data_IF_255628295005
#
_entry.id   IF_255628295005
#
_cell.length_a   1.000
_cell.length_b   1.000
_cell.length_c   1.000
_cell.angle_alpha   90.00
_cell.angle_beta   90.00
_cell.angle_gamma   90.00
#
_symmetry.space_group_name_H-M   'P 1'
#
loop_
_entity.id
_entity.type
_entity.pdbx_description
1 polymer ?
#
# COMPACT_ATOMS: atom_id res chain seq x y z
N UNK A 1 -12.55 -34.72 2.98
CA UNK A 1 -11.54 -34.13 3.53
C UNK A 1 -11.13 -34.15 4.81
N UNK A 2 -12.26 -32.99 4.79
CA UNK A 2 -12.35 -32.62 6.67
C UNK A 2 -12.78 -34.20 7.61
N UNK A 3 -13.80 -34.84 7.19
CA UNK A 3 -14.25 -36.07 8.17
C UNK A 3 -12.98 -37.20 8.25
N UNK A 4 -12.16 -36.87 7.24
CA UNK A 4 -10.46 -37.79 7.52
C UNK A 4 -10.07 -37.50 8.66
N UNK A 5 -9.46 -36.32 8.97
CA UNK A 5 -8.53 -35.56 9.49
C UNK A 5 -9.50 -35.34 11.00
N UNK A 6 -10.56 -35.45 10.82
CA UNK A 6 -11.51 -34.87 12.63
C UNK A 6 -11.29 -36.30 13.09
N UNK A 7 -11.82 -37.46 12.39
CA UNK A 7 -11.57 -38.52 12.83
C UNK A 7 -10.10 -39.07 13.29
N UNK A 8 -8.91 -38.71 12.04
CA UNK A 8 -7.41 -39.21 13.08
C UNK A 8 -7.21 -38.67 14.05
N UNK A 9 -7.33 -37.18 14.60
CA UNK A 9 -7.44 -36.55 15.44
C UNK A 9 -7.69 -37.17 16.78
N UNK A 10 -9.04 -37.11 16.89
CA UNK A 10 -9.75 -37.88 17.67
C UNK A 10 -9.45 -39.35 17.97
N UNK A 11 -8.73 -40.31 17.30
CA UNK A 11 -8.28 -41.51 17.30
C UNK A 11 -6.77 -41.21 17.77
N UNK A 12 -6.46 -40.43 17.20
CA UNK A 12 -4.77 -40.27 17.84
C UNK A 12 -5.14 -39.56 19.65
N UNK A 13 -6.08 -39.27 19.93
CA UNK A 13 -6.04 -38.63 20.93
C UNK A 13 -6.74 -39.15 21.81
N UNK A 14 -7.24 -40.13 21.85
CA UNK A 14 -8.61 -41.07 22.40
C UNK A 14 -9.83 -40.03 22.59
N UNK A 15 -10.00 -39.19 23.01
CA UNK A 15 -11.05 -38.22 23.34
C UNK A 15 -12.13 -37.72 21.84
N UNK A 16 -13.23 -38.00 21.85
CA UNK A 16 -14.44 -38.12 21.11
C UNK A 16 -14.51 -36.57 21.18
N UNK A 17 -14.58 -36.03 19.88
CA UNK A 17 -15.25 -34.68 19.52
C UNK A 17 -13.89 -33.64 20.40
N UNK A 18 -12.50 -33.88 20.02
CA UNK A 18 -11.70 -33.32 20.42
C UNK A 18 -11.69 -32.26 19.35
N UNK A 19 -11.20 -32.73 17.86
CA UNK A 19 -11.28 -31.70 16.51
C UNK A 19 -12.29 -30.56 16.06
N UNK A 20 -13.81 -31.22 16.97
CA UNK A 20 -14.61 -30.26 16.99
C UNK A 20 -14.41 -28.85 18.10
N UNK A 21 -13.76 -29.38 18.79
CA UNK A 21 -12.92 -28.03 19.99
C UNK A 21 -12.12 -27.10 19.30
N UNK A 22 -11.40 -28.38 18.44
CA UNK A 22 -9.94 -27.44 17.73
C UNK A 22 -10.72 -26.77 16.82
N UNK A 23 -11.62 -26.87 15.75
CA UNK A 23 -12.30 -25.66 15.22
C UNK A 23 -12.76 -24.93 16.24
N UNK A 24 -13.85 -25.00 17.09
CA UNK A 24 -13.76 -24.23 17.89
C UNK A 24 -13.13 -23.35 17.63
N UNK A 25 -11.80 -23.76 18.52
CA UNK A 25 -10.97 -22.76 19.10
C UNK A 25 -10.55 -21.79 17.39
N UNK A 26 -10.61 -22.38 16.85
CA UNK A 26 -9.58 -21.33 15.55
C UNK A 26 -10.96 -20.62 15.15
N UNK A 27 -12.16 -20.96 14.97
CA UNK A 27 -13.27 -19.99 15.06
C UNK A 27 -13.59 -18.79 15.95
N UNK A 28 -13.21 -19.48 17.20
CA UNK A 28 -12.74 -18.07 18.01
C UNK A 28 -12.07 -16.85 18.05
N UNK A 29 -10.59 -17.74 17.06
CA UNK A 29 -9.67 -16.51 16.96
C UNK A 29 -10.06 -16.18 15.47
N UNK A 30 -10.43 -16.49 15.05
CA UNK A 30 -11.45 -15.41 13.67
C UNK A 30 -12.14 -14.36 14.21
N UNK A 31 -13.14 -14.84 15.05
CA UNK A 31 -14.08 -13.50 15.66
C UNK A 31 -13.15 -12.73 15.91
N UNK A 32 -12.18 -12.85 17.19
CA UNK A 32 -11.60 -12.15 17.67
C UNK A 32 -10.39 -11.43 16.91
N UNK A 33 -9.55 -11.99 16.04
CA UNK A 33 -9.31 -10.99 15.09
C UNK A 33 -10.17 -10.36 14.29
N UNK A 34 -11.45 -10.59 13.30
CA UNK A 34 -12.21 -9.23 13.32
C UNK A 34 -12.45 -8.18 13.87
N UNK A 35 -12.84 -8.53 15.19
CA UNK A 35 -13.28 -7.52 16.24
C UNK A 35 -11.97 -6.62 16.32
N UNK A 36 -10.50 -7.30 17.02
CA UNK A 36 -9.61 -6.99 17.03
C UNK A 36 -9.13 -5.67 15.49
N UNK A 37 -9.26 -5.87 14.47
CA UNK A 37 -8.88 -5.68 13.45
C UNK A 37 -10.06 -4.29 13.31
N UNK A 38 -11.28 -4.45 13.17
CA UNK A 38 -11.76 -3.26 13.57
C UNK A 38 -11.88 -2.29 14.56
N UNK A 39 -11.26 -2.96 15.48
CA UNK A 39 -10.46 -1.76 16.73
C UNK A 39 -9.47 -1.22 16.62
N UNK A 40 -8.65 -2.21 15.53
CA UNK A 40 -7.50 -1.13 15.24
C UNK A 40 -7.86 -0.24 13.85
N UNK A 41 -9.06 -0.24 13.47
CA UNK A 41 -8.96 1.40 12.58
C UNK A 41 -9.63 2.58 13.58
N UNK A 42 -9.86 2.45 14.46
CA UNK A 42 -10.57 3.41 15.28
C UNK A 42 -9.09 4.31 15.72
N UNK A 43 -8.52 4.72 14.67
CA UNK A 43 -6.87 4.93 14.67
C UNK A 43 -6.53 6.71 16.27
N UNK A 44 -7.99 6.83 16.39
CA UNK A 44 -7.60 8.50 17.75
C UNK A 44 -7.95 7.97 18.94
N UNK A 45 -8.29 7.16 19.28
CA UNK A 45 -8.79 6.40 20.78
C UNK A 45 -7.31 6.06 21.96
N UNK A 46 -6.75 6.56 22.92
CA UNK A 46 -5.95 6.42 23.81
C UNK A 46 -5.87 4.76 24.14
N UNK A 47 -4.96 4.48 23.98
CA UNK A 47 -5.09 3.02 24.44
C UNK A 47 -5.82 2.48 26.26
N UNK A 48 -7.26 2.53 25.22
CA UNK A 48 -8.47 2.17 26.35
C UNK A 48 -8.57 0.78 26.70
N UNK A 49 -9.32 0.64 27.95
CA UNK A 49 -9.53 -1.12 28.14
C UNK A 49 -10.19 -1.46 27.09
N UNK A 50 -11.10 -0.86 26.50
CA UNK A 50 -11.77 -1.17 25.30
C UNK A 50 -10.75 -1.94 23.82
N UNK A 51 -9.87 -1.70 23.90
CA UNK A 51 -8.64 -2.01 22.52
C UNK A 51 -8.27 -3.68 23.23
N UNK A 52 -8.59 -3.63 24.42
CA UNK A 52 -7.90 -5.21 24.96
C UNK A 52 -9.49 -6.35 25.07
N UNK A 53 -10.58 -5.57 24.79
CA UNK A 53 -11.84 -6.34 25.02
C UNK A 53 -12.39 -7.56 24.47
N UNK A 54 -12.00 -7.55 22.70
CA UNK A 54 -11.62 -8.31 21.63
C UNK A 54 -10.68 -9.91 22.30
N UNK A 55 -9.73 -9.54 23.07
CA UNK A 55 -8.40 -10.54 23.54
C UNK A 55 -8.84 -11.02 24.75
N UNK A 56 -10.01 -10.33 25.45
CA UNK A 56 -9.99 -10.66 26.88
C UNK A 56 -12.01 -11.48 26.58
N UNK A 57 -12.36 -10.72 25.83
CA UNK A 57 -13.87 -11.81 25.43
C UNK A 57 -13.27 -13.47 24.82
N UNK A 58 -12.74 -13.41 24.00
CA UNK A 58 -12.05 -14.34 23.22
C UNK A 58 -11.25 -15.72 24.57
N UNK A 59 -10.23 -15.04 25.30
CA UNK A 59 -9.83 -16.06 26.22
C UNK A 59 -11.17 -16.38 27.52
N UNK A 60 -12.02 -15.70 27.77
CA UNK A 60 -13.06 -15.98 28.42
C UNK A 60 -13.59 -16.86 27.78
N UNK A 61 -14.47 -16.78 26.31
CA UNK A 61 -15.03 -17.47 25.90
C UNK A 61 -14.56 -19.06 25.29
N UNK A 62 -13.25 -18.98 25.16
CA UNK A 62 -12.29 -20.33 24.92
C UNK A 62 -11.83 -21.06 26.53
N UNK A 63 -11.96 -20.28 26.97
CA UNK A 63 -12.12 -20.86 28.94
C UNK A 63 -13.34 -21.44 29.24
N UNK A 64 -14.36 -20.79 28.66
CA UNK A 64 -15.71 -21.62 28.74
C UNK A 64 -16.10 -22.54 28.11
N UNK A 65 -15.27 -22.75 26.85
CA UNK A 65 -15.59 -23.38 26.14
C UNK A 65 -14.90 -25.05 26.26
N UNK A 66 -13.97 -24.88 26.78
CA UNK A 66 -12.71 -25.97 27.90
C UNK A 66 -13.49 -26.56 28.29
N UNK A 67 -14.06 -25.73 29.35
CA UNK A 67 -14.94 -25.60 30.60
C UNK A 67 -15.83 -26.89 30.59
N UNK A 68 -16.62 -26.43 29.49
CA UNK A 68 -17.88 -26.88 29.08
C UNK A 68 -17.74 -27.95 28.05
N UNK A 69 -16.65 -28.23 27.54
CA UNK A 69 -16.61 -29.30 26.95
C UNK A 69 -15.93 -30.81 27.78
N UNK A 70 -14.99 -30.15 28.90
CA UNK A 70 -14.62 -31.67 29.86
C UNK A 70 -16.06 -31.57 30.85
N UNK A 71 -17.27 -30.98 31.37
CA UNK A 71 -18.36 -31.15 32.11
C UNK A 71 -19.63 -31.71 31.29
N UNK A 72 -19.84 -31.57 30.15
CA UNK A 72 -20.96 -32.06 29.31
C UNK A 72 -20.35 -34.02 28.93
N UNK A 73 -21.63 -34.47 29.50
CA UNK A 73 -20.62 -36.00 28.70
C UNK A 73 -20.94 -36.17 26.88
N UNK A 74 -20.16 -37.14 26.92
CA UNK A 74 -19.37 -37.22 25.17
C UNK A 74 -20.92 -37.68 24.14
N UNK A 75 -21.91 -38.50 24.69
CA UNK A 75 -22.73 -37.90 24.20
C UNK A 75 -23.76 -36.65 23.53
N UNK A 76 -23.30 -35.93 24.55
CA UNK A 76 -24.17 -34.88 24.15
C UNK A 76 -22.90 -33.22 23.28
N UNK A 77 -21.82 -33.71 23.42
CA UNK A 77 -20.82 -32.60 22.85
C UNK A 77 -21.27 -32.40 21.31
N UNK A 78 -20.94 -31.72 21.24
CA UNK A 78 -21.38 -31.15 19.54
C UNK A 78 -22.88 -31.40 18.59
N UNK A 79 -23.51 -31.98 19.84
CA UNK A 79 -24.70 -32.75 18.78
C UNK A 79 -25.82 -31.78 17.98
N UNK A 80 -26.49 -32.28 17.41
CA UNK A 80 -27.44 -31.43 16.63
C UNK A 80 -28.42 -30.56 16.96
N UNK A 81 -28.41 -30.59 18.47
CA UNK A 81 -29.64 -30.12 19.18
C UNK A 81 -28.31 -29.80 20.64
N UNK A 82 -28.83 -28.72 21.85
CA UNK A 82 -28.11 -28.34 22.55
C UNK A 82 -28.90 -28.87 23.99
N UNK A 83 -28.59 -29.79 24.71
CA UNK A 83 -28.99 -30.43 25.59
C UNK A 83 -28.25 -30.33 26.92
N UNK A 84 -28.74 -30.62 28.24
CA UNK A 84 -27.79 -30.72 29.24
C UNK A 84 -26.87 -28.81 29.48
N UNK A 85 -25.53 -29.61 30.54
CA UNK A 85 -24.53 -28.31 29.82
C UNK A 85 -24.18 -27.32 28.89
N UNK A 86 -24.39 -28.14 27.24
CA UNK A 86 -24.11 -27.85 26.33
C UNK A 86 -25.37 -26.67 25.69
N UNK A 87 -26.14 -26.79 26.61
CA UNK A 87 -26.98 -25.36 26.53
C UNK A 87 -26.57 -23.62 27.33
N UNK A 88 -25.54 -23.73 27.99
CA UNK A 88 -24.72 -22.77 28.15
C UNK A 88 -23.25 -22.50 27.16
N UNK A 89 -23.52 -23.22 26.63
CA UNK A 89 -22.41 -23.44 25.84
C UNK A 89 -22.77 -22.87 24.40
N UNK A 90 -23.78 -23.33 23.78
CA UNK A 90 -24.24 -23.03 22.96
C UNK A 90 -24.94 -20.87 22.78
N UNK A 91 -25.23 -20.78 24.14
CA UNK A 91 -25.64 -18.92 24.92
C UNK A 91 -24.71 -19.10 24.63
N UNK A 92 -23.52 -18.74 25.07
CA UNK A 92 -21.91 -18.48 25.25
C UNK A 92 -21.63 -18.11 23.74
N UNK A 93 -21.58 -19.32 22.93
CA UNK A 93 -21.20 -18.90 21.58
C UNK A 93 -21.94 -18.16 20.96
N UNK A 94 -23.25 -18.40 21.05
CA UNK A 94 -24.22 -17.30 19.95
C UNK A 94 -24.14 -15.65 20.15
N UNK A 95 -23.93 -15.44 22.14
CA UNK A 95 -24.04 -14.27 22.11
C UNK A 95 -22.34 -13.50 21.77
N UNK A 96 -21.47 -14.28 21.80
CA UNK A 96 -19.56 -13.92 21.92
C UNK A 96 -19.81 -13.59 20.18
N UNK A 97 -20.58 -14.83 19.35
CA UNK A 97 -20.24 -14.56 18.39
C UNK A 97 -21.20 -13.35 17.16
N UNK A 98 -22.58 -13.01 18.07
CA UNK A 98 -23.51 -12.15 17.71
C UNK A 98 -22.55 -10.78 18.59
N UNK A 99 -21.85 -10.48 19.12
CA UNK A 99 -21.32 -9.62 19.85
C UNK A 99 -19.87 -8.79 18.92
N UNK A 100 -19.23 -9.90 18.77
CA UNK A 100 -18.58 -9.28 17.59
C UNK A 100 -18.48 -9.03 16.23
N UNK A 101 -19.78 -10.19 16.18
CA UNK A 101 -20.06 -9.71 14.92
C UNK A 101 -20.53 -8.25 14.20
N UNK A 102 -21.64 -7.91 15.57
CA UNK A 102 -22.30 -6.15 15.35
C UNK A 102 -21.20 -5.37 16.06
N UNK A 103 -19.97 -5.41 16.83
CA UNK A 103 -19.15 -4.54 16.99
C UNK A 103 -18.66 -3.92 15.89
N UNK A 104 -17.91 -5.31 15.39
CA UNK A 104 -16.88 -5.22 14.32
C UNK A 104 -17.67 -4.31 13.13
N UNK A 105 -19.12 -5.21 12.14
CA UNK A 105 -20.05 -4.54 11.61
C UNK A 105 -20.65 -3.13 11.50
N UNK A 106 -20.28 -2.57 13.02
CA UNK A 106 -20.81 -1.41 13.46
C UNK A 106 -19.80 -0.53 12.81
N UNK A 107 -18.73 -0.85 13.54
CA UNK A 107 -17.28 -0.01 13.46
C UNK A 107 -16.54 0.06 11.94
N UNK A 108 -16.90 -0.80 11.07
CA UNK A 108 -16.48 -0.74 9.78
C UNK A 108 -17.86 0.10 9.07
N UNK A 109 -19.20 -0.21 9.24
CA UNK A 109 -19.57 1.08 9.08
C UNK A 109 -19.76 2.49 8.91
N UNK A 110 -19.14 2.84 10.76
CA UNK A 110 -18.94 4.38 10.77
C UNK A 110 -17.55 4.37 9.91
N UNK A 111 -16.86 3.75 9.82
CA UNK A 111 -14.93 4.20 9.15
C UNK A 111 -15.63 3.90 8.03
N UNK A 112 -16.74 3.20 7.15
CA UNK A 112 -16.81 3.54 6.30
C UNK A 112 -17.43 5.12 5.31
N UNK A 113 -18.09 5.36 6.41
CA UNK A 113 -18.65 6.81 6.28
C UNK A 113 -17.75 7.75 6.19
N UNK A 114 -16.49 7.77 6.76
CA UNK A 114 -15.48 8.96 7.26
C UNK A 114 -14.58 9.09 5.97
N UNK A 115 -14.74 7.41 5.26
CA UNK A 115 -13.31 7.62 4.33
C UNK A 115 -13.58 8.51 3.04
N UNK A 116 -12.70 9.43 2.84
CA UNK A 116 -12.62 9.76 1.52
C UNK A 116 -12.22 8.87 0.38
N UNK A 117 -11.68 7.90 0.53
CA UNK A 117 -11.37 7.17 -0.78
C UNK A 117 -12.60 6.21 -1.31
N UNK A 118 -13.05 6.27 -2.52
CA UNK A 118 -14.14 5.56 -3.07
C UNK A 118 -14.16 3.84 -2.39
N UNK A 119 -12.52 3.44 -2.88
CA UNK A 119 -12.41 1.91 -2.96
C UNK A 119 -11.95 1.62 -1.66
N UNK A 120 -11.80 2.42 -0.85
CA UNK A 120 -11.82 2.05 1.19
C UNK A 120 -12.87 2.16 1.34
N UNK A 121 -14.03 2.86 1.00
CA UNK A 121 -15.40 2.97 1.44
C UNK A 121 -15.79 1.47 0.89
N UNK A 122 -15.94 1.09 -0.14
CA UNK A 122 -16.56 0.04 -0.64
C UNK A 122 -15.68 -1.24 0.07
N UNK A 123 -14.64 -1.26 0.49
CA UNK A 123 -14.25 -2.32 1.11
C UNK A 123 -14.85 -2.61 2.50
N UNK A 124 -14.33 -1.74 3.30
CA UNK A 124 -15.49 -1.51 4.51
C UNK A 124 -16.86 -1.65 4.26
N UNK A 125 -17.68 -1.33 3.47
CA UNK A 125 -18.85 -1.50 3.19
C UNK A 125 -19.38 -3.02 2.93
N UNK A 126 -18.08 -3.53 2.09
CA UNK A 126 -18.40 -4.60 2.04
C UNK A 126 -17.76 -5.75 3.34
N UNK A 127 -16.81 -5.14 4.42
CA UNK A 127 -16.58 -6.00 5.68
C UNK A 127 -17.96 -5.82 6.24
N UNK A 128 -18.47 -4.65 6.26
CA UNK A 128 -19.61 -4.65 7.06
C UNK A 128 -20.61 -5.52 6.77
N UNK A 129 -20.82 -5.93 4.96
CA UNK A 129 -21.93 -6.98 4.91
C UNK A 129 -21.45 -8.02 5.46
N UNK A 130 -20.10 -8.46 5.08
CA UNK A 130 -19.69 -9.83 4.73
C UNK A 130 -19.88 -10.58 6.48
N UNK A 131 -19.35 -9.78 7.56
CA UNK A 131 -19.26 -9.77 8.70
C UNK A 131 -20.78 -9.88 9.51
N UNK A 132 -21.72 -8.87 8.91
CA UNK A 132 -23.06 -8.86 8.84
C UNK A 132 -23.77 -10.33 8.82
N UNK A 133 -23.39 -10.87 7.87
CA UNK A 133 -23.96 -12.22 7.26
C UNK A 133 -23.84 -13.26 8.08
N UNK A 134 -22.52 -12.78 9.03
CA UNK A 134 -22.86 -14.13 10.22
C UNK A 134 -23.88 -14.15 11.15
N UNK A 135 -24.77 -12.89 11.13
CA UNK A 135 -25.69 -12.99 12.44
C UNK A 135 -26.89 -13.60 11.90
N UNK A 136 -27.42 -13.63 10.52
CA UNK A 136 -28.56 -14.73 9.72
C UNK A 136 -27.82 -15.86 10.11
N UNK A 137 -26.56 -16.51 10.01
CA UNK A 137 -26.16 -17.81 10.23
C UNK A 137 -26.46 -18.00 11.87
N UNK A 138 -25.91 -17.16 12.45
CA UNK A 138 -26.25 -17.49 14.22
C UNK A 138 -27.43 -17.68 14.41
N UNK A 139 -28.36 -17.07 13.82
CA UNK A 139 -29.72 -17.10 14.31
C UNK A 139 -30.11 -18.90 13.80
N UNK A 140 -29.71 -18.94 12.59
CA UNK A 140 -29.91 -20.31 11.89
C UNK A 140 -29.58 -21.50 12.83
N UNK A 141 -28.08 -21.33 13.65
CA UNK A 141 -27.54 -21.90 14.38
C UNK A 141 -28.51 -22.11 15.80
N UNK A 142 -29.02 -21.15 16.01
CA UNK A 142 -29.83 -20.61 17.58
C UNK A 142 -30.71 -21.69 16.98
N UNK A 143 -31.84 -21.94 15.98
CA UNK A 143 -32.89 -22.36 15.68
C UNK A 143 -32.53 -23.54 15.84
N UNK A 144 -31.08 -24.27 15.12
CA UNK A 144 -31.31 -25.52 14.99
C UNK A 144 -30.53 -26.48 16.14
N UNK A 145 -30.04 -25.98 16.79
CA UNK A 145 -29.92 -26.24 18.49
C UNK A 145 -31.03 -26.12 19.24
N UNK A 146 -31.73 -25.15 19.74
CA UNK A 146 -33.20 -25.10 20.55
C UNK A 146 -34.54 -25.39 19.77
N UNK A 147 -34.39 -25.90 18.77
CA UNK A 147 -35.72 -26.01 18.46
C UNK A 147 -36.23 -27.31 17.66
N UNK A 148 -36.78 -28.49 18.23
CA UNK A 148 -36.93 -29.65 17.50
C UNK A 148 -37.13 -29.89 16.55
N UNK A 149 -36.71 -30.77 15.42
CA UNK A 149 -37.59 -30.85 14.03
C UNK A 149 -37.34 -30.03 13.10
N UNK A 150 -36.19 -29.31 13.39
CA UNK A 150 -36.24 -28.28 12.16
C UNK A 150 -35.93 -28.72 10.98
N UNK A 151 -36.58 -28.05 10.03
CA UNK A 151 -36.26 -28.50 8.39
C UNK A 151 -34.57 -28.56 7.97
N UNK A 152 -34.32 -29.07 6.96
CA UNK A 152 -32.68 -29.67 6.66
C UNK A 152 -31.81 -28.64 5.80
N UNK A 153 -33.18 -27.98 4.82
CA UNK A 153 -32.84 -26.53 4.13
C UNK A 153 -32.40 -25.47 4.74
N UNK A 154 -32.64 -25.15 6.23
CA UNK A 154 -32.11 -24.48 7.12
C UNK A 154 -30.93 -24.39 7.01
N UNK A 155 -30.37 -25.89 7.39
CA UNK A 155 -28.52 -25.92 7.52
C UNK A 155 -27.97 -25.57 6.36
N UNK A 156 -28.64 -26.19 5.10
CA UNK A 156 -28.41 -25.06 3.79
C UNK A 156 -27.87 -23.80 3.59
N UNK A 157 -29.45 -23.03 4.00
CA UNK A 157 -29.26 -21.40 4.04
C UNK A 157 -27.91 -21.16 5.11
N UNK A 158 -27.86 -22.13 6.57
CA UNK A 158 -26.26 -21.49 7.30
C UNK A 158 -25.69 -21.70 6.62
N UNK A 159 -25.27 -22.64 5.75
CA UNK A 159 -24.32 -22.70 4.91
C UNK A 159 -23.71 -21.73 4.19
N UNK A 160 -24.79 -21.31 3.09
CA UNK A 160 -24.85 -20.32 2.66
C UNK A 160 -24.21 -18.73 3.56
N UNK A 161 -24.91 -18.67 4.60
CA UNK A 161 -24.63 -16.83 4.82
C UNK A 161 -23.72 -17.24 5.70
N UNK A 162 -22.85 -18.18 6.03
CA UNK A 162 -21.23 -18.64 6.46
C UNK A 162 -20.63 -18.33 5.25
N UNK A 163 -20.74 -19.38 4.48
CA UNK A 163 -20.08 -19.26 3.15
C UNK A 163 -19.36 -17.70 2.37
N UNK A 164 -21.33 -16.93 2.45
CA UNK A 164 -21.05 -15.76 1.90
C UNK A 164 -20.27 -14.62 2.88
N UNK A 165 -19.62 -14.60 4.27
CA UNK A 165 -19.47 -14.26 5.25
C UNK A 165 -17.89 -14.51 4.41
N UNK A 166 -17.19 -15.40 4.23
CA UNK A 166 -15.65 -16.01 3.83
C UNK A 166 -15.27 -14.95 2.42
N UNK A 167 -16.26 -15.22 1.57
CA UNK A 167 -16.28 -14.75 0.18
C UNK A 167 -16.33 -13.52 0.34
N UNK A 168 -17.33 -13.01 1.20
CA UNK A 168 -17.34 -11.33 0.83
C UNK A 168 -16.30 -10.54 1.76
N UNK A 169 -15.78 -11.21 2.72
CA UNK A 169 -14.64 -10.79 3.72
C UNK A 169 -13.83 -10.67 2.87
N UNK A 170 -12.80 -11.99 2.31
CA UNK A 170 -12.02 -12.00 1.32
C UNK A 170 -12.00 -11.11 0.24
N UNK A 171 -13.30 -10.78 -0.53
CA UNK A 171 -13.25 -9.68 -1.38
C UNK A 171 -13.16 -8.38 -1.50
N UNK A 172 -13.74 -8.35 0.20
CA UNK A 172 -13.21 -6.78 0.69
C UNK A 172 -11.44 -6.62 1.04
N UNK A 173 -11.25 -7.68 1.39
CA UNK A 173 -9.97 -7.66 1.81
C UNK A 173 -8.75 -7.27 0.91
N UNK A 174 -8.99 -8.03 -0.26
CA UNK A 174 -8.42 -7.89 -1.82
C UNK A 174 -8.82 -6.74 -2.16
N UNK A 175 -9.82 -5.92 -2.45
CA UNK A 175 -10.35 -4.40 -2.50
C UNK A 175 -9.83 -3.60 -1.75
N UNK A 176 -9.30 -3.68 -0.38
CA UNK A 176 -8.32 -2.83 0.38
C UNK A 176 -7.11 -2.70 -0.50
N UNK A 177 -6.73 -3.74 -0.51
CA UNK A 177 -5.19 -4.28 -1.07
C UNK A 177 -5.05 -3.42 -2.22
N UNK A 178 -6.15 -3.18 -3.60
CA UNK A 178 -5.82 -2.56 -4.60
C UNK A 178 -5.30 -0.92 -4.61
N UNK A 179 -5.95 -0.67 -3.71
CA UNK A 179 -5.56 0.96 -3.17
C UNK A 179 -4.26 1.34 -3.38
N UNK A 180 -3.32 0.77 -2.09
CA UNK A 180 -1.73 0.84 -2.13
C UNK A 180 -0.88 0.37 -3.45
N UNK A 181 -1.66 -0.74 -3.66
CA UNK A 181 -1.04 -1.47 -4.97
C UNK A 181 -1.33 -0.65 -6.55
N UNK A 182 -2.16 0.23 -6.19
CA UNK A 182 -2.62 1.13 -7.54
C UNK A 182 -1.27 2.36 -7.21
N UNK A 183 -1.32 2.80 -6.00
CA UNK A 183 -0.54 3.80 -5.23
C UNK A 183 1.16 3.15 -6.26
N UNK A 184 1.64 2.05 -5.45
CA UNK A 184 2.72 1.82 -5.66
C UNK A 184 3.32 1.51 -7.09
N UNK A 185 2.18 0.90 -8.32
CA UNK A 185 2.32 0.72 -9.53
C UNK A 185 2.77 2.37 -10.12
N UNK A 186 1.75 3.22 -9.82
CA UNK A 186 2.08 4.96 -10.35
C UNK A 186 3.22 4.89 -9.91
N UNK A 187 3.71 4.84 -8.95
CA UNK A 187 4.90 5.41 -8.35
C UNK A 187 6.24 4.71 -8.83
N UNK A 188 6.27 3.42 -9.08
CA UNK A 188 7.09 2.53 -9.84
C UNK A 188 6.98 3.13 -11.22
N UNK A 189 5.98 3.06 -11.86
CA UNK A 189 5.97 3.52 -13.42
C UNK A 189 6.32 4.91 -13.49
N UNK A 190 6.13 5.91 -12.56
CA UNK A 190 6.94 7.01 -12.73
C UNK A 190 8.38 7.10 -12.58
N UNK A 191 8.67 6.42 -11.68
CA UNK A 191 10.07 6.36 -11.29
C UNK A 191 10.93 6.08 -12.59
N UNK A 192 10.47 4.72 -12.80
CA UNK A 192 11.40 4.09 -14.36
C UNK A 192 10.79 5.03 -15.86
N UNK A 193 10.23 5.92 -15.52
CA UNK A 193 9.93 6.88 -17.05
C UNK A 193 11.81 7.91 -16.20
N UNK A 194 11.63 8.70 -14.95
CA UNK A 194 12.79 8.80 -14.48
C UNK A 194 14.43 8.45 -15.10
N UNK A 195 14.04 6.99 -15.00
CA UNK A 195 15.52 6.22 -15.01
C UNK A 195 16.30 6.89 -16.16
N UNK A 196 15.99 7.13 -17.33
CA UNK A 196 16.83 7.35 -18.47
C UNK A 196 17.87 9.13 -17.89
N UNK A 197 16.87 10.02 -17.64
CA UNK A 197 17.31 11.47 -17.20
C UNK A 197 18.17 10.86 -15.86
N UNK A 198 18.32 10.31 -14.76
CA UNK A 198 18.39 10.20 -13.91
C UNK A 198 19.96 9.61 -14.10
N UNK A 199 20.15 8.33 -14.95
CA UNK A 199 21.10 7.59 -15.45
C UNK A 199 22.13 8.80 -16.15
N UNK A 200 21.52 9.56 -17.18
CA UNK A 200 22.28 10.59 -17.96
C UNK A 200 22.61 11.70 -16.96
N UNK A 201 22.28 12.35 -16.20
CA UNK A 201 22.58 13.19 -15.37
C UNK A 201 23.66 12.80 -14.04
N UNK A 202 23.30 11.28 -13.83
CA UNK A 202 24.97 10.66 -12.90
C UNK A 202 25.75 10.37 -13.17
N UNK A 203 25.84 10.19 -14.48
CA UNK A 203 27.28 9.61 -15.34
C UNK A 203 27.82 10.93 -15.63
N UNK A 204 27.55 12.49 -15.34
CA UNK A 204 27.59 12.85 -15.61
C UNK A 204 28.40 13.55 -14.30
N UNK A 205 27.85 13.33 -13.01
CA UNK A 205 28.38 13.75 -11.92
C UNK A 205 28.51 12.70 -10.93
N UNK A 206 29.65 11.70 -10.96
CA UNK A 206 29.89 10.73 -10.37
C UNK A 206 30.34 11.20 -9.01
N UNK A 207 30.49 12.42 -7.97
CA UNK A 207 31.11 12.78 -7.57
C UNK A 207 29.74 13.19 -6.08
N UNK A 208 28.58 13.07 -6.42
CA UNK A 208 27.06 13.02 -5.91
C UNK A 208 26.86 11.78 -5.79
N UNK A 209 28.01 10.48 -5.74
CA UNK A 209 26.71 9.19 -5.76
C UNK A 209 27.33 8.72 -4.13
N UNK A 210 26.50 9.01 -3.62
CA UNK A 210 26.57 8.65 -1.77
C UNK A 210 26.23 6.95 -1.93
N UNK A 211 25.57 6.19 -2.88
CA UNK A 211 25.34 5.17 -2.90
C UNK A 211 25.48 4.57 -4.13
N UNK A 212 26.03 3.15 -4.41
CA UNK A 212 26.30 2.85 -5.74
C UNK A 212 24.78 2.47 -6.34
N UNK A 213 24.76 2.71 -8.32
CA UNK A 213 23.91 2.52 -8.63
C UNK A 213 22.78 1.50 -9.18
N UNK A 214 21.99 1.16 -8.44
CA UNK A 214 21.39 0.06 -8.53
C UNK A 214 21.17 -0.74 -10.24
N UNK A 215 21.44 -1.84 -10.74
CA UNK A 215 21.34 -2.21 -11.49
C UNK A 215 19.74 -2.08 -12.56
N UNK A 216 19.33 -1.76 -13.48
CA UNK A 216 18.50 -1.32 -14.22
C UNK A 216 17.53 -2.74 -13.81
N UNK A 217 18.21 -3.96 -13.88
CA UNK A 217 17.16 -5.46 -13.35
C UNK A 217 16.93 -5.30 -11.84
N UNK A 218 17.46 -4.69 -11.22
CA UNK A 218 17.41 -4.78 -9.73
C UNK A 218 16.17 -3.54 -9.46
N UNK A 219 16.28 -2.45 -10.04
CA UNK A 219 14.95 -1.50 -10.52
C UNK A 219 13.86 -1.66 -10.89
N UNK A 220 13.69 -2.34 -11.91
CA UNK A 220 12.42 -2.85 -12.40
C UNK A 220 11.46 -3.86 -11.05
N UNK A 221 12.18 -4.59 -11.03
CA UNK A 221 11.59 -5.62 -9.91
C UNK A 221 11.51 -5.21 -8.56
N UNK A 222 11.85 -4.25 -8.04
CA UNK A 222 11.49 -3.64 -6.68
C UNK A 222 10.32 -2.93 -6.62
N UNK A 223 9.74 -3.93 -6.25
CA UNK A 223 8.66 -2.88 -5.66
C UNK A 223 8.30 -2.39 -3.78
N UNK A 224 9.32 -2.88 -3.30
CA UNK A 224 9.33 -1.99 -1.94
C UNK A 224 9.52 -0.69 -2.02
N UNK A 225 8.85 0.87 -1.18
CA UNK A 225 9.17 1.83 -0.81
C UNK A 225 9.25 2.38 -2.04
N UNK A 226 8.35 2.13 -3.14
CA UNK A 226 7.99 3.00 -4.42
C UNK A 226 7.79 4.76 -4.10
N UNK A 227 8.15 5.21 -3.43
CA UNK A 227 7.28 6.72 -3.08
C UNK A 227 8.58 6.88 -2.39
N UNK A 228 9.39 6.11 -1.71
CA UNK A 228 10.63 7.38 -1.20
C UNK A 228 11.73 6.82 -2.28
N UNK A 229 11.32 5.80 -2.83
CA UNK A 229 12.45 6.08 -4.08
C UNK A 229 12.06 6.74 -5.45
N UNK A 230 10.71 7.03 -5.58
CA UNK A 230 10.64 7.85 -6.33
C UNK A 230 11.10 9.50 -5.78
N UNK A 231 10.84 9.36 -4.54
CA UNK A 231 11.05 11.00 -4.31
C UNK A 231 12.66 11.28 -4.23
N UNK A 232 13.18 10.10 -3.96
CA UNK A 232 14.99 10.16 -3.85
C UNK A 232 15.74 10.66 -5.05
N UNK A 233 14.83 9.86 -6.50
CA UNK A 233 15.29 10.16 -7.43
C UNK A 233 15.04 11.25 -8.00
N UNK A 234 13.87 11.96 -7.77
CA UNK A 234 13.93 13.62 -7.71
C UNK A 234 15.23 14.27 -7.46
N UNK A 235 15.10 14.08 -6.16
CA UNK A 235 16.30 14.69 -5.20
C UNK A 235 17.87 14.73 -6.04
N UNK A 236 17.56 13.51 -6.42
CA UNK A 236 19.27 13.11 -6.87
C UNK A 236 19.19 14.05 -8.41
N UNK A 237 17.92 13.74 -8.84
CA UNK A 237 17.83 14.49 -10.73
C UNK A 237 18.32 16.36 -10.42
N UNK A 238 17.58 16.47 -9.12
CA UNK A 238 17.83 17.91 -9.02
C UNK A 238 19.03 18.56 -8.53
N UNK A 239 19.83 17.92 -7.62
CA UNK A 239 20.97 18.20 -7.41
C UNK A 239 22.21 17.72 -8.06
N UNK A 240 21.97 16.91 -9.28
CA UNK A 240 22.76 16.28 -10.47
C UNK A 240 22.53 18.08 -11.35
N UNK A 241 21.27 18.69 -11.52
CA UNK A 241 20.99 20.09 -12.23
C UNK A 241 21.78 21.00 -11.72
N UNK A 242 21.71 21.37 -10.26
CA UNK A 242 22.20 22.27 -9.39
C UNK A 242 23.73 22.39 -9.50
N UNK A 243 24.45 21.53 -9.16
CA UNK A 243 25.69 20.90 -9.77
C UNK A 243 26.26 21.09 -10.60
N UNK A 244 25.72 20.82 -11.86
CA UNK A 244 26.17 21.30 -13.34
C UNK A 244 25.96 22.57 -13.32
N UNK A 245 25.02 23.49 -12.80
CA UNK A 245 25.11 24.87 -13.02
C UNK A 245 26.21 25.48 -11.93
N UNK A 246 26.54 24.93 -11.03
CA UNK A 246 27.46 25.78 -10.29
C UNK A 246 28.73 25.47 -10.49
N UNK A 247 28.60 24.00 -11.53
CA UNK A 247 30.28 24.24 -11.95
C UNK A 247 30.69 24.65 -13.03
N UNK A 248 29.91 24.51 -14.33
CA UNK A 248 30.36 24.97 -15.55
C UNK A 248 28.98 26.19 -16.41
N UNK A 249 28.36 26.45 -15.80
CA UNK A 249 27.14 27.32 -16.32
C UNK A 249 27.71 29.01 -16.36
N UNK A 250 28.10 29.27 -17.26
CA UNK A 250 28.20 30.85 -17.07
C UNK A 250 27.16 31.75 -17.97
N UNK A 251 27.18 32.84 -17.58
CA UNK A 251 26.23 33.80 -17.36
C UNK A 251 26.76 33.73 -19.11
N UNK A 252 26.98 33.77 -20.21
CA UNK A 252 27.06 33.79 -21.53
C UNK A 252 26.75 32.42 -22.03
N UNK A 253 27.00 31.68 -21.92
CA UNK A 253 25.98 30.22 -22.04
C UNK A 253 24.83 30.37 -21.38
N UNK A 254 23.91 30.60 -20.16
CA UNK A 254 22.72 30.78 -20.24
C UNK A 254 21.95 31.90 -20.63
N UNK A 255 22.28 32.98 -21.35
CA UNK A 255 21.76 33.71 -22.12
C UNK A 255 21.56 33.15 -23.54
N UNK A 256 22.97 32.56 -24.12
CA UNK A 256 22.90 31.83 -25.48
C UNK A 256 21.73 30.68 -25.11
N UNK A 257 21.40 29.91 -24.22
CA UNK A 257 20.39 28.82 -23.77
C UNK A 257 19.09 29.44 -24.12
N UNK A 258 18.58 31.21 -23.44
CA UNK A 258 17.44 31.50 -23.36
C UNK A 258 17.37 32.23 -24.82
N UNK A 259 18.07 32.78 -25.35
CA UNK A 259 18.24 33.25 -27.09
C UNK A 259 17.52 32.35 -28.13
N UNK A 260 18.89 30.68 -27.75
CA UNK A 260 18.20 29.56 -28.68
C UNK A 260 16.52 29.22 -28.35
N UNK A 261 16.13 28.92 -27.21
CA UNK A 261 14.92 29.02 -26.97
C UNK A 261 13.66 29.82 -27.11
N UNK A 262 14.10 30.66 -27.36
CA UNK A 262 13.17 32.31 -28.15
C UNK A 262 13.45 31.48 -29.79
N UNK A 263 13.77 31.49 -30.58
CA UNK A 263 14.10 31.58 -31.36
C UNK A 263 13.81 29.98 -32.21
N UNK A 264 13.51 28.61 -31.34
CA UNK A 264 12.84 27.77 -31.50
C UNK A 264 11.36 26.98 -32.00
N UNK A 265 11.11 28.24 -31.30
CA UNK A 265 9.37 28.61 -30.89
C UNK A 265 8.83 27.39 -30.30
N UNK A 266 9.74 26.02 -29.70
CA UNK A 266 9.43 24.63 -29.54
C UNK A 266 9.16 24.60 -28.13
N UNK A 267 7.54 25.02 -27.73
CA UNK A 267 7.17 24.51 -26.17
C UNK A 267 7.25 25.84 -25.48
N UNK A 268 7.50 25.18 -23.69
CA UNK A 268 7.53 26.04 -22.95
C UNK A 268 9.23 26.84 -23.38
N UNK A 269 9.38 27.48 -23.54
CA UNK A 269 10.94 28.90 -23.79
C UNK A 269 11.63 28.45 -22.38
N UNK A 270 11.27 28.77 -21.67
CA UNK A 270 11.99 28.34 -20.21
C UNK A 270 12.64 26.68 -20.01
N UNK A 271 11.71 25.87 -20.23
CA UNK A 271 12.66 24.41 -20.34
C UNK A 271 13.14 23.95 -21.22
N UNK A 272 13.11 24.56 -22.51
CA UNK A 272 14.10 24.20 -23.81
C UNK A 272 15.53 25.26 -23.34
N UNK A 273 15.18 26.38 -22.90
CA UNK A 273 16.63 26.90 -22.19
C UNK A 273 17.51 26.28 -21.07
N UNK A 274 16.37 25.79 -20.51
CA UNK A 274 17.16 24.91 -19.19
C UNK A 274 17.48 23.68 -19.88
N UNK A 275 17.36 22.70 -20.67
CA UNK A 275 17.87 21.82 -21.50
C UNK A 275 19.18 22.12 -22.19
N UNK A 276 19.00 22.88 -22.96
CA UNK A 276 20.03 23.97 -23.53
C UNK A 276 21.31 23.61 -22.31
N UNK A 277 21.08 24.60 -21.56
CA UNK A 277 22.30 24.82 -20.59
C UNK A 277 22.51 23.46 -19.94
N UNK A 278 21.56 22.56 -19.71
CA UNK A 278 22.41 21.15 -19.25
C UNK A 278 23.18 20.45 -19.87
N UNK A 279 22.40 20.18 -20.95
CA UNK A 279 22.65 19.44 -21.87
C UNK A 279 24.97 20.01 -22.05
N UNK A 280 24.94 21.13 -22.39
CA UNK A 280 25.71 21.72 -22.80
C UNK A 280 26.95 21.34 -21.46
N UNK A 281 26.49 22.07 -20.17
CA UNK A 281 27.30 21.51 -19.25
C UNK A 281 27.54 20.18 -18.45
N UNK A 282 26.79 19.42 -18.72
CA UNK A 282 26.98 17.73 -19.06
C UNK A 282 28.29 17.51 -19.66
N UNK A 283 27.93 17.66 -20.75
CA UNK A 283 29.07 17.66 -22.00
C UNK A 283 30.55 17.76 -21.41
N UNK A 284 30.33 19.01 -20.74
CA UNK A 284 31.76 19.68 -20.36
C UNK A 284 32.27 18.70 -19.06
N UNK A 285 31.44 18.24 -18.41
CA UNK A 285 31.90 18.07 -16.79
C UNK A 285 32.06 16.40 -17.62
N UNK A 286 31.66 15.66 -18.46
CA UNK A 286 32.08 14.34 -19.27
C UNK A 286 33.84 14.65 -20.00
N UNK A 287 33.36 15.63 -20.18
CA UNK A 287 34.54 15.89 -21.11
C UNK A 287 36.00 16.56 -20.07
N UNK A 288 36.24 16.63 -19.34
CA UNK A 288 36.76 16.49 -17.92
C UNK A 288 37.03 18.15 -18.16
N UNK A 289 36.00 18.91 -18.49
CA UNK A 289 36.37 20.21 -18.21
C UNK A 289 36.63 21.16 -17.00
N UNK A 290 37.60 21.80 -16.62
CA UNK A 290 38.07 22.32 -15.26
C UNK A 290 36.46 23.15 -14.80
N UNK A 291 35.69 22.88 -13.53
CA UNK A 291 34.96 24.17 -13.26
C UNK A 291 35.31 25.32 -13.53
N UNK A 292 34.02 26.20 -13.70
CA UNK A 292 34.41 27.33 -13.67
C UNK A 292 33.97 28.59 -12.03
N UNK A 293 34.88 28.72 -11.24
CA UNK A 293 34.37 29.59 -10.19
C UNK A 293 33.73 30.63 -10.36
N UNK A 294 32.42 31.18 -11.30
CA UNK A 294 31.83 32.23 -11.62
C UNK A 294 30.32 31.79 -10.65
N UNK A 295 29.48 32.54 -10.24
CA UNK A 295 28.65 32.77 -9.75
C UNK A 295 27.30 32.86 -10.70
N UNK A 296 26.66 31.84 -11.28
CA UNK A 296 25.54 32.09 -12.50
C UNK A 296 24.73 32.16 -11.71
N UNK A 297 23.85 33.58 -12.56
CA UNK A 297 22.54 33.85 -11.96
C UNK A 297 21.92 32.71 -11.84
N UNK A 298 20.70 32.83 -10.81
CA UNK A 298 19.74 31.70 -10.24
C UNK A 298 18.50 31.31 -11.10
N UNK A 299 18.51 32.22 -12.10
CA UNK A 299 16.80 32.75 -13.03
C UNK A 299 16.45 31.33 -13.44
N UNK A 300 17.65 30.60 -13.83
CA UNK A 300 17.15 29.69 -15.03
C UNK A 300 17.44 27.92 -14.44
N UNK A 301 17.61 27.99 -13.30
CA UNK A 301 17.36 27.23 -12.11
C UNK A 301 15.86 26.43 -11.88
N UNK A 302 15.72 25.14 -12.11
CA UNK A 302 14.70 24.59 -12.44
C UNK A 302 13.53 25.18 -11.02
N UNK A 303 12.77 25.14 -11.01
CA UNK A 303 11.77 26.55 -9.98
C UNK A 303 11.23 25.40 -9.03
N UNK A 304 12.03 25.54 -7.64
CA UNK A 304 11.75 24.54 -6.49
C UNK A 304 10.25 25.35 -5.47
N UNK A 305 9.25 25.55 -6.01
CA UNK A 305 8.24 26.35 -5.69
C UNK A 305 7.87 25.25 -4.50
N UNK A 306 8.00 25.38 -3.39
CA UNK A 306 7.77 24.51 -2.31
C UNK A 306 6.55 24.32 -1.90
N UNK A 307 6.12 25.51 -2.22
CA UNK A 307 4.52 25.66 -1.47
C UNK A 307 3.37 25.13 -2.89
N UNK A 308 3.98 24.91 -4.20
CA UNK A 308 2.66 24.64 -5.17
C UNK A 308 3.25 23.50 -5.75
N UNK A 309 4.57 22.87 -5.17
CA UNK A 309 5.00 21.61 -6.20
C UNK A 309 4.92 20.39 -5.33
N UNK A 310 4.17 19.85 -6.47
CA UNK A 310 2.94 18.44 -5.92
C UNK A 310 4.53 17.21 -6.75
N UNK A 311 4.67 16.48 -6.19
CA UNK A 311 5.60 15.48 -6.83
C UNK A 311 4.74 14.75 -7.83
N UNK A 312 4.00 14.98 -8.20
CA UNK A 312 3.18 14.56 -9.63
C UNK A 312 3.63 15.94 -10.65
N UNK A 313 3.40 17.11 -10.49
CA UNK A 313 3.89 18.15 -11.29
C UNK A 313 5.54 18.12 -11.70
N UNK A 314 6.68 17.93 -10.45
CA UNK A 314 7.69 17.02 -10.34
C UNK A 314 8.46 16.64 -11.72
N UNK A 315 7.40 15.16 -11.29
CA UNK A 315 7.89 13.79 -12.24
C UNK A 315 7.72 14.43 -13.53
N UNK A 316 6.61 15.63 -13.50
CA UNK A 316 6.22 15.67 -15.23
C UNK A 316 7.21 16.54 -15.81
N UNK A 317 7.75 17.83 -15.29
CA UNK A 317 8.69 18.83 -15.75
C UNK A 317 9.74 17.77 -15.99
N UNK A 318 10.19 16.94 -15.50
CA UNK A 318 11.38 16.44 -15.01
C UNK A 318 11.22 15.58 -16.51
N UNK A 319 10.08 14.88 -16.62
CA UNK A 319 10.18 13.67 -18.20
C UNK A 319 9.95 15.05 -19.51
N UNK A 320 9.23 16.10 -19.36
CA UNK A 320 9.26 16.93 -20.14
C UNK A 320 10.90 17.25 -20.44
N UNK A 321 11.77 17.68 -19.30
CA UNK A 321 12.89 17.99 -19.61
C UNK A 321 14.03 16.90 -20.18
N UNK A 322 13.70 15.55 -20.11
CA UNK A 322 14.74 14.70 -20.46
C UNK A 322 14.30 14.70 -22.10
N UNK A 323 12.73 14.92 -22.40
CA UNK A 323 12.47 14.85 -24.23
C UNK A 323 12.98 16.36 -24.28
N UNK A 324 13.38 17.06 -24.37
CA UNK A 324 14.11 18.56 -24.66
C UNK A 324 15.36 17.99 -24.67
N UNK A 325 15.71 17.47 -23.32
CA UNK A 325 17.10 17.15 -23.65
C UNK A 325 17.75 16.55 -24.74
N UNK A 326 16.82 14.92 -24.87
CA UNK A 326 17.10 14.61 -25.95
C UNK A 326 16.75 15.15 -27.48
N UNK A 327 16.22 16.48 -27.94
CA UNK A 327 15.87 16.71 -28.62
C UNK A 327 16.90 17.30 -29.75
N UNK A 328 17.00 17.24 -31.50
CA UNK A 328 17.79 17.77 -32.16
C UNK A 328 18.34 18.99 -31.28
N UNK A 329 17.74 20.10 -31.75
CA UNK A 329 17.85 21.41 -31.62
C UNK A 329 18.47 21.38 -29.84
N UNK A 330 18.39 20.96 -29.16
CA UNK A 330 19.19 20.62 -27.87
C UNK A 330 20.72 20.16 -28.06
N UNK A 331 20.42 19.45 -29.34
CA UNK A 331 21.91 18.67 -29.01
C UNK A 331 22.89 19.21 -30.11
N UNK A 332 21.99 19.78 -30.98
CA UNK A 332 22.89 20.84 -31.80
C UNK A 332 23.74 21.99 -31.60
N UNK A 333 22.41 22.85 -30.67
CA UNK A 333 23.12 23.95 -29.17
C UNK A 333 24.53 23.40 -28.60
N UNK A 334 24.00 22.22 -27.99
CA UNK A 334 25.30 21.99 -27.37
C UNK A 334 26.73 21.47 -28.01
N UNK A 335 26.58 21.16 -29.15
CA UNK A 335 27.54 20.44 -30.27
C UNK A 335 28.16 22.33 -30.22
N UNK A 336 27.69 22.85 -30.81
CA UNK A 336 28.02 24.41 -31.17
C UNK A 336 28.93 25.17 -29.57
N UNK A 337 28.39 24.65 -28.34
CA UNK A 337 28.71 25.21 -26.98
C UNK A 337 30.01 24.51 -27.01
N UNK A 338 30.44 22.94 -26.71
CA UNK A 338 31.51 22.36 -26.68
C UNK A 338 32.63 22.58 -27.91
N UNK A 339 32.47 23.20 -29.36
CA UNK A 339 33.19 23.56 -30.31
C UNK A 339 33.77 24.61 -30.16
N UNK A 340 33.68 26.02 -29.34
CA UNK A 340 33.23 27.23 -28.91
C UNK A 340 34.81 27.16 -28.23
N UNK A 341 35.75 27.24 -28.57
CA UNK A 341 37.41 27.49 -27.92
C UNK A 341 36.97 28.23 -26.38
N UNK A 342 37.06 27.84 -25.51
CA UNK A 342 37.40 28.99 -24.27
C UNK A 342 38.03 29.96 -23.97
N UNK A 343 37.64 30.90 -24.84
CA UNK A 343 38.37 32.36 -25.11
C UNK A 343 38.93 32.10 -23.46
N UNK A 344 40.34 32.63 -23.19
CA UNK A 344 40.40 31.82 -21.84
C UNK A 344 40.17 33.52 -21.18
N UNK A 345 39.75 34.01 -20.19
CA UNK A 345 39.11 35.36 -19.51
C UNK A 345 40.51 36.16 -19.29
N UNK A 346 41.38 36.31 -19.40
CA UNK A 346 41.63 37.25 -19.11
C UNK A 346 41.77 37.76 -18.09
#
# INVERSE_FOLDING_TARGET
MQAGVARRIDDATGVTHLSDLVVTMVALTDFAAVWWFAQHLRRDEEPGPARRAPLSAAAAMATAAIVLFILTPEADRFGKQAHGWWIVYAIAWIGYGATTAVAAAAIFWRTARSMRSPLLRYSMIALTIGVGAELPYLVIRAIRWFVPGTPAELAVAGFWCSFARFVVVALACSIAALEPMRKAVVYWGRRQRLHRLWSLLRESTPELVLHEPVSRTADLVGFGNTWELLHQRVVEIRDSITFLHDGWATPALLRAAVDHAGKTGAGPQRLVAIACWVEATRRQALAGVPRTAQEPGQELLPDVRATASTMRREVSQLVRLHRHLTSRAVQDFAGRQASSPASPVS
#
